data_IF_956658317746
#
_entry.id   IF_956658317746
#
_cell.length_a   1.000
_cell.length_b   1.000
_cell.length_c   1.000
_cell.angle_alpha   90.00
_cell.angle_beta   90.00
_cell.angle_gamma   90.00
#
_symmetry.space_group_name_H-M   'P 1'
#
loop_
_entity.id
_entity.type
_entity.pdbx_description
1 polymer ?
#
# COMPACT_ATOMS: atom_id res chain seq x y z
N UNK A 1 -11.93 -6.09 -25.60
CA UNK A 1 -12.16 -5.00 -26.56
C UNK A 1 -11.30 -3.97 -25.97
N UNK A 2 -10.43 -4.01 -27.07
CA UNK A 2 -8.96 -2.63 -27.62
C UNK A 2 -9.65 -1.95 -28.13
N UNK A 3 -10.08 -0.67 -28.32
CA UNK A 3 -10.38 0.12 -29.31
C UNK A 3 -9.58 0.77 -29.82
N UNK A 4 -9.09 1.19 -31.27
CA UNK A 4 -7.58 1.79 -31.45
C UNK A 4 -8.01 2.74 -31.41
N UNK A 5 -6.66 3.57 -31.24
CA UNK A 5 -6.18 4.64 -30.60
C UNK A 5 -6.69 5.64 -31.72
N UNK A 6 -8.28 6.02 -31.53
CA UNK A 6 -8.14 7.83 -32.05
C UNK A 6 -6.79 8.61 -31.95
N UNK A 7 -5.87 9.52 -32.88
CA UNK A 7 -5.59 10.37 -32.42
C UNK A 7 -5.84 10.85 -30.80
N UNK A 8 -6.04 11.19 -29.87
CA UNK A 8 -5.73 11.30 -28.72
C UNK A 8 -5.97 13.41 -28.96
N UNK A 9 -7.16 13.62 -29.04
CA UNK A 9 -7.58 15.26 -29.33
C UNK A 9 -7.54 15.85 -27.99
N UNK A 10 -7.68 17.02 -27.91
CA UNK A 10 -7.84 18.06 -27.17
C UNK A 10 -9.32 17.73 -26.00
N UNK A 11 -9.97 17.22 -26.89
CA UNK A 11 -11.54 16.64 -26.33
C UNK A 11 -11.36 15.86 -25.72
N UNK A 12 -10.72 14.68 -25.52
CA UNK A 12 -10.53 14.24 -24.00
C UNK A 12 -10.20 14.12 -23.00
N UNK A 13 -8.51 15.44 -23.14
CA UNK A 13 -8.44 15.80 -21.96
C UNK A 13 -9.64 16.80 -21.09
N UNK A 14 -9.99 17.43 -21.74
CA UNK A 14 -11.36 17.76 -21.26
C UNK A 14 -12.55 17.25 -21.30
N UNK A 15 -12.89 15.94 -21.59
CA UNK A 15 -13.57 15.26 -21.23
C UNK A 15 -13.56 14.46 -19.72
N UNK A 16 -11.79 13.83 -19.84
CA UNK A 16 -11.45 13.28 -18.63
C UNK A 16 -11.20 14.25 -17.38
N UNK A 17 -11.09 15.31 -17.52
CA UNK A 17 -10.25 16.40 -16.53
C UNK A 17 -11.86 17.38 -16.45
N UNK A 18 -13.13 16.72 -17.11
CA UNK A 18 -14.31 17.78 -16.21
C UNK A 18 -14.69 18.10 -15.05
N UNK A 19 -14.59 16.90 -14.32
CA UNK A 19 -14.87 16.73 -13.13
C UNK A 19 -13.74 17.66 -11.87
N UNK A 20 -12.71 16.70 -12.48
CA UNK A 20 -11.41 17.49 -11.83
C UNK A 20 -11.38 19.36 -11.57
N UNK A 21 -11.50 19.41 -12.66
CA UNK A 21 -11.59 21.49 -12.65
C UNK A 21 -12.26 22.22 -11.94
N UNK A 22 -13.79 20.98 -11.16
CA UNK A 22 -14.89 21.70 -10.74
C UNK A 22 -14.37 22.03 -9.40
N UNK A 23 -13.31 21.41 -9.09
CA UNK A 23 -12.80 21.47 -7.46
C UNK A 23 -11.31 21.13 -6.96
N UNK A 24 -10.41 20.71 -8.72
CA UNK A 24 -9.18 21.26 -8.46
C UNK A 24 -8.75 22.85 -8.46
N UNK A 25 -7.94 23.13 -6.97
CA UNK A 25 -7.27 24.30 -7.30
C UNK A 25 -6.07 24.19 -8.08
N UNK A 26 -5.59 25.57 -8.85
CA UNK A 26 -4.65 25.95 -9.66
C UNK A 26 -4.72 27.32 -9.64
N UNK A 27 -3.73 27.91 -9.18
CA UNK A 27 -3.45 29.35 -8.92
C UNK A 27 -3.46 30.18 -10.02
N UNK A 28 -3.64 29.92 -11.34
CA UNK A 28 -3.67 30.50 -12.44
C UNK A 28 -5.10 30.34 -13.18
N UNK A 29 -5.66 29.11 -13.09
CA UNK A 29 -7.08 29.15 -13.69
C UNK A 29 -8.07 28.49 -12.68
N UNK A 30 -7.75 28.11 -11.77
CA UNK A 30 -9.35 27.65 -10.78
C UNK A 30 -8.90 28.16 -9.37
N UNK A 31 -8.60 29.61 -8.92
CA UNK A 31 -8.44 30.17 -7.74
C UNK A 31 -9.55 29.73 -6.47
N UNK A 32 -10.69 29.55 -6.98
CA UNK A 32 -11.30 29.30 -6.00
C UNK A 32 -11.70 27.78 -5.64
N UNK A 33 -10.99 26.80 -6.90
CA UNK A 33 -11.03 25.46 -6.52
C UNK A 33 -10.43 25.13 -4.61
N UNK A 34 -11.59 24.21 -4.50
CA UNK A 34 -11.35 23.60 -2.47
C UNK A 34 -10.13 22.52 -2.61
N UNK A 35 -9.60 21.70 -3.49
CA UNK A 35 -8.74 20.91 -3.23
C UNK A 35 -7.80 20.74 -4.38
N UNK A 36 -6.72 20.06 -3.24
CA UNK A 36 -5.51 20.22 -3.80
C UNK A 36 -4.89 18.97 -4.69
N UNK A 37 -5.55 18.77 -5.93
CA UNK A 37 -5.46 17.44 -6.75
C UNK A 37 -4.36 17.71 -7.98
N UNK A 38 -3.85 18.82 -8.19
CA UNK A 38 -3.02 18.74 -9.64
C UNK A 38 -1.16 18.91 -9.35
N UNK A 39 -0.65 18.59 -9.77
CA UNK A 39 0.77 18.82 -9.87
C UNK A 39 1.04 18.95 -11.30
N UNK A 40 1.62 19.83 -11.70
CA UNK A 40 2.45 19.96 -13.04
C UNK A 40 4.02 19.20 -12.72
N UNK A 41 4.01 18.44 -13.90
CA UNK A 41 5.26 17.71 -13.76
C UNK A 41 5.74 17.83 -15.34
N UNK A 42 7.05 17.82 -15.88
CA UNK A 42 7.92 17.15 -14.67
C UNK A 42 8.93 18.75 -13.48
N UNK A 43 9.03 18.04 -13.04
CA UNK A 43 9.49 19.04 -11.79
C UNK A 43 11.00 18.86 -11.62
N UNK A 44 11.98 19.95 -11.54
CA UNK A 44 13.15 20.00 -11.79
C UNK A 44 13.93 19.34 -10.61
N UNK A 45 14.75 18.64 -10.80
CA UNK A 45 15.43 17.48 -9.46
C UNK A 45 15.61 18.15 -8.21
N UNK A 46 15.48 18.17 -7.36
CA UNK A 46 16.06 18.56 -5.84
C UNK A 46 15.49 19.95 -5.56
N UNK A 47 14.18 20.30 -6.66
CA UNK A 47 13.28 21.40 -6.62
C UNK A 47 11.92 21.29 -6.40
N UNK A 48 11.50 22.18 -6.23
CA UNK A 48 9.85 21.99 -5.90
C UNK A 48 9.33 21.90 -7.38
N UNK A 49 7.73 21.69 -7.40
CA UNK A 49 7.23 21.58 -8.49
C UNK A 49 6.95 23.07 -8.72
N UNK A 50 6.52 23.69 -9.86
CA UNK A 50 6.77 24.66 -10.87
C UNK A 50 4.91 24.91 -10.16
N UNK A 51 4.22 24.50 -9.78
CA UNK A 51 2.87 25.37 -9.64
C UNK A 51 2.40 24.98 -7.98
N UNK A 52 3.49 24.47 -7.50
CA UNK A 52 3.75 24.63 -5.56
C UNK A 52 3.92 26.07 -4.75
N UNK A 53 2.67 26.40 -4.71
CA UNK A 53 2.66 27.83 -4.17
C UNK A 53 2.80 27.82 -2.69
N UNK A 54 2.27 26.67 -1.48
CA UNK A 54 2.64 26.70 -0.44
C UNK A 54 3.61 25.69 0.32
N UNK A 55 5.53 26.23 -0.06
CA UNK A 55 6.47 25.40 -0.01
C UNK A 55 6.52 24.91 1.66
N UNK A 56 5.88 25.61 2.65
CA UNK A 56 5.63 24.95 3.70
C UNK A 56 4.99 23.74 4.13
N UNK A 57 3.99 23.67 3.23
CA UNK A 57 2.69 22.59 3.46
C UNK A 57 3.48 21.04 2.43
N UNK A 58 4.93 20.99 2.35
CA UNK A 58 5.47 20.19 1.31
C UNK A 58 6.57 19.32 2.40
N UNK A 59 6.81 18.13 2.16
CA UNK A 59 7.46 17.15 2.72
C UNK A 59 8.86 17.66 3.02
N UNK A 60 9.85 18.14 3.64
CA UNK A 60 11.34 17.65 3.40
C UNK A 60 11.60 17.18 2.66
N UNK A 61 12.60 17.89 1.97
CA UNK A 61 13.26 16.73 0.98
C UNK A 61 12.32 16.21 -0.13
N UNK A 62 11.26 16.47 -0.30
CA UNK A 62 10.41 15.80 -1.35
C UNK A 62 9.79 17.49 -2.16
N UNK A 63 9.17 16.84 -3.32
CA UNK A 63 9.13 17.94 -4.45
C UNK A 63 7.79 18.53 -4.69
N UNK A 64 6.82 17.46 -4.75
CA UNK A 64 5.45 17.84 -3.79
C UNK A 64 5.34 16.83 -2.82
N UNK A 65 3.44 17.61 -2.58
CA UNK A 65 3.19 16.23 -1.24
C UNK A 65 1.65 16.79 -1.86
N UNK A 66 0.65 15.77 -1.93
CA UNK A 66 -0.59 15.64 -2.09
C UNK A 66 -1.18 15.44 -0.19
N UNK A 67 -1.67 16.34 -0.19
CA UNK A 67 -2.58 16.25 1.44
C UNK A 67 -4.02 15.74 1.31
N UNK A 68 -4.44 14.31 1.86
CA UNK A 68 -5.36 13.58 2.19
C UNK A 68 -6.53 14.75 2.73
N UNK A 69 -7.40 15.13 2.82
CA UNK A 69 -7.63 16.17 3.50
C UNK A 69 -9.30 15.80 4.39
N UNK A 70 -10.22 14.82 3.21
CA UNK A 70 -10.82 13.48 4.29
C UNK A 70 -10.60 12.56 4.95
N UNK A 71 -10.63 12.81 5.92
CA UNK A 71 -9.88 11.35 7.17
C UNK A 71 -11.41 10.86 7.81
N UNK A 72 -12.35 11.59 7.45
CA UNK A 72 -13.44 11.18 7.66
C UNK A 72 -14.09 9.38 7.48
N UNK A 73 -13.21 8.94 6.39
CA UNK A 73 -13.89 8.10 6.35
C UNK A 73 -12.70 7.06 5.36
N UNK A 74 -12.35 6.16 5.27
CA UNK A 74 -11.77 5.04 4.36
C UNK A 74 -11.84 5.33 2.90
N UNK A 75 -11.04 5.96 2.25
CA UNK A 75 -11.29 6.13 0.36
C UNK A 75 -9.92 5.46 -0.29
N UNK A 76 -10.28 4.63 -1.10
CA UNK A 76 -9.31 4.32 -2.59
C UNK A 76 -8.81 6.09 -3.12
N UNK A 77 -7.92 6.00 -2.59
CA UNK A 77 -7.21 7.17 -3.55
C UNK A 77 -6.13 6.83 -5.06
N UNK A 78 -6.09 7.21 -5.88
CA UNK A 78 -5.74 7.29 -6.96
C UNK A 78 -4.57 8.11 -7.83
N UNK A 79 -3.66 7.88 -7.93
CA UNK A 79 -2.56 8.46 -8.48
C UNK A 79 -2.66 8.60 -9.96
N UNK A 80 -2.81 9.49 -10.89
CA UNK A 80 -3.18 9.27 -12.22
C UNK A 80 -2.48 9.90 -12.91
N UNK A 81 -1.22 9.48 -13.80
CA UNK A 81 -0.18 10.47 -15.10
C UNK A 81 -0.99 10.61 -16.04
N UNK A 82 -1.04 12.07 -16.76
CA UNK A 82 -1.97 11.96 -17.64
C UNK A 82 -0.84 12.83 -18.53
N UNK A 83 -1.15 12.72 -19.77
CA UNK A 83 -0.19 13.42 -20.81
C UNK A 83 -1.29 14.51 -21.45
N UNK A 84 -2.01 15.15 -20.56
CA UNK A 84 -2.45 16.43 -20.53
C UNK A 84 -2.10 17.52 -19.87
N UNK A 85 -2.17 18.77 -20.32
CA UNK A 85 -1.67 20.28 -19.55
C UNK A 85 -2.62 21.29 -19.84
N UNK A 86 -2.85 22.04 -18.56
CA UNK A 86 -3.63 23.27 -18.40
C UNK A 86 -3.01 24.33 -18.61
N UNK A 87 -3.19 25.27 -20.11
CA UNK A 87 -3.15 26.36 -20.56
C UNK A 87 -3.78 27.59 -20.22
N UNK A 88 -3.56 28.91 -20.43
CA UNK A 88 -4.59 30.07 -20.21
C UNK A 88 -4.41 30.17 -21.68
N UNK A 89 -5.56 30.16 -22.59
CA UNK A 89 -6.18 30.81 -23.79
C UNK A 89 -5.81 32.48 -23.85
N UNK A 90 -5.58 33.05 -25.22
CA UNK A 90 -5.91 34.37 -25.46
C UNK A 90 -6.51 34.85 -24.79
N UNK A 91 -7.54 34.43 -24.61
CA UNK A 91 -9.51 35.43 -23.71
C UNK A 91 -8.92 35.11 -22.03
N UNK A 92 -7.80 34.75 -21.59
CA UNK A 92 -7.53 34.60 -20.54
C UNK A 92 -8.39 33.17 -19.42
N UNK A 93 -9.10 32.28 -20.38
CA UNK A 93 -9.61 30.85 -20.09
C UNK A 93 -8.85 30.03 -20.02
N UNK A 94 -8.59 29.29 -19.23
CA UNK A 94 -8.02 27.81 -19.47
C UNK A 94 -8.12 26.80 -19.77
N UNK A 95 -7.75 26.12 -20.68
CA UNK A 95 -8.27 24.69 -21.59
C UNK A 95 -7.04 23.76 -21.37
N UNK A 96 -7.76 22.52 -21.13
CA UNK A 96 -6.83 20.99 -21.35
C UNK A 96 -6.59 20.83 -22.51
N UNK A 97 -5.44 20.97 -22.80
CA UNK A 97 -5.15 20.00 -23.96
C UNK A 97 -4.22 18.97 -24.01
N UNK A 98 -3.92 18.25 -24.88
CA UNK A 98 -2.91 16.93 -25.11
C UNK A 98 -1.62 17.67 -25.42
N UNK A 99 -0.83 16.58 -24.61
CA UNK A 99 0.96 17.42 -24.98
C UNK A 99 1.20 16.60 -26.30
N UNK A 100 2.20 17.42 -26.87
CA UNK A 100 2.63 16.32 -28.22
C UNK A 100 3.81 16.27 -27.80
N UNK A 101 4.58 16.72 -27.10
CA UNK A 101 6.21 16.42 -26.69
C UNK A 101 6.10 14.90 -25.82
N UNK A 102 7.60 14.41 -25.77
CA UNK A 102 7.62 13.21 -25.44
C UNK A 102 8.21 13.23 -24.27
N UNK A 103 7.78 13.17 -23.22
CA UNK A 103 9.06 13.74 -21.67
C UNK A 103 9.61 12.07 -21.50
N UNK A 104 10.50 11.47 -20.71
CA UNK A 104 11.01 10.20 -19.94
C UNK A 104 11.18 11.06 -19.01
N UNK A 105 10.22 10.88 -17.71
CA UNK A 105 10.36 11.04 -16.64
C UNK A 105 10.40 9.69 -15.48
N UNK A 106 11.15 10.16 -13.95
CA UNK A 106 11.74 9.15 -13.59
C UNK A 106 11.56 9.78 -11.81
N UNK A 107 10.45 9.45 -11.40
CA UNK A 107 9.73 9.76 -10.07
C UNK A 107 9.79 8.34 -9.00
N UNK A 108 10.26 8.67 -7.83
CA UNK A 108 10.15 7.85 -6.57
C UNK A 108 9.19 8.70 -5.95
N UNK A 109 7.73 8.06 -5.41
CA UNK A 109 6.51 8.71 -5.05
C UNK A 109 6.33 7.65 -4.07
N UNK A 110 6.07 8.37 -2.42
CA UNK A 110 6.26 7.69 -1.24
C UNK A 110 4.36 8.04 -1.10
N UNK A 111 4.09 6.98 -0.79
CA UNK A 111 2.84 7.25 -0.44
C UNK A 111 2.51 6.28 1.18
N UNK A 112 1.85 7.20 1.96
CA UNK A 112 1.66 6.38 3.18
C UNK A 112 0.86 7.17 3.89
N UNK A 113 0.08 6.14 4.63
CA UNK A 113 -1.26 6.67 5.32
C UNK A 113 -1.25 7.21 6.90
N UNK A 114 -1.05 8.73 7.09
CA UNK A 114 -0.75 9.38 8.09
C UNK A 114 -0.06 10.71 7.81
N UNK A 115 0.54 11.79 8.52
CA UNK A 115 1.26 12.78 8.94
C UNK A 115 3.10 12.60 8.32
N UNK A 116 3.22 12.09 7.67
CA UNK A 116 5.01 12.18 8.03
C UNK A 116 5.74 12.85 8.66
N UNK A 117 5.17 13.98 9.27
CA UNK A 117 6.14 15.21 10.57
C UNK A 117 5.76 15.00 12.15
N UNK A 118 4.64 13.86 11.85
CA UNK A 118 4.15 13.12 13.27
C UNK A 118 3.96 11.97 13.47
N UNK A 119 4.99 11.39 12.78
CA UNK A 119 5.60 9.93 12.75
C UNK A 119 5.67 9.19 14.00
N UNK A 120 5.71 9.91 15.29
CA UNK A 120 5.51 9.44 16.73
C UNK A 120 4.32 8.93 16.82
N UNK A 121 3.22 9.13 16.34
CA UNK A 121 1.73 9.03 16.80
C UNK A 121 1.22 7.58 16.57
N UNK A 122 2.14 7.27 15.34
CA UNK A 122 1.25 5.76 14.61
C UNK A 122 2.57 5.26 14.16
N UNK A 123 3.63 4.74 14.49
CA UNK A 123 4.51 3.88 14.43
C UNK A 123 4.45 2.58 13.59
N UNK A 124 3.26 2.12 13.82
CA UNK A 124 3.41 0.77 13.26
C UNK A 124 2.42 0.98 12.08
N UNK A 125 1.31 1.86 12.28
CA UNK A 125 0.44 1.67 11.02
C UNK A 125 -0.10 2.43 9.55
N UNK A 126 1.31 3.61 9.71
CA UNK A 126 1.89 4.84 9.06
C UNK A 126 2.18 4.15 7.66
N UNK A 127 3.14 3.11 7.44
CA UNK A 127 2.87 2.60 6.27
C UNK A 127 2.22 1.78 5.70
N UNK A 128 0.75 1.58 6.38
CA UNK A 128 0.50 0.47 5.97
C UNK A 128 -1.21 1.31 5.47
N UNK A 129 -1.78 0.51 4.68
CA UNK A 129 -3.63 1.27 3.61
C UNK A 129 -4.29 0.56 4.76
N UNK A 130 -5.26 1.40 5.34
CA UNK A 130 -6.29 1.22 6.23
C UNK A 130 -6.78 -0.10 6.17
N UNK A 131 -6.67 -1.13 5.39
CA UNK A 131 -7.16 -2.46 5.66
C UNK A 131 -6.58 -3.28 5.83
N UNK A 132 -5.31 -2.86 6.32
CA UNK A 132 -3.68 -3.74 6.64
C UNK A 132 -3.18 -3.05 7.86
N UNK A 133 -4.52 -2.11 8.66
CA UNK A 133 -3.99 -2.02 9.51
C UNK A 133 -4.36 -3.43 10.59
N UNK A 134 -3.99 -3.32 11.79
CA UNK A 134 -4.11 -4.59 13.06
C UNK A 134 -3.23 -5.92 12.72
N UNK A 135 -2.47 -5.65 11.25
CA UNK A 135 -2.11 -6.62 10.96
C UNK A 135 -0.33 -7.85 11.75
N UNK A 136 0.27 -6.74 12.08
CA UNK A 136 1.40 -6.62 13.48
C UNK A 136 0.71 -7.46 14.76
N UNK A 137 -0.64 -6.86 15.34
CA UNK A 137 -0.96 -7.09 16.49
C UNK A 137 -1.57 -8.75 16.15
N UNK A 138 -2.73 -8.61 15.28
CA UNK A 138 -2.67 -9.82 14.78
C UNK A 138 -1.48 -11.28 14.66
N UNK A 139 -0.63 -11.03 14.06
CA UNK A 139 0.24 -11.88 13.81
C UNK A 139 1.25 -12.00 14.74
N UNK A 140 1.35 -11.47 15.56
CA UNK A 140 1.92 -11.49 17.36
C UNK A 140 1.01 -12.03 18.23
N UNK A 141 -0.05 -11.69 18.01
CA UNK A 141 -1.23 -12.72 18.64
C UNK A 141 -1.14 -13.90 18.42
N UNK A 142 -0.84 -14.40 17.48
CA UNK A 142 -0.97 -15.72 16.64
C UNK A 142 0.42 -16.23 17.02
N UNK A 143 1.79 -15.66 16.75
CA UNK A 143 3.22 -16.00 17.57
C UNK A 143 2.69 -16.50 19.14
N UNK A 144 2.72 -15.84 19.68
CA UNK A 144 2.08 -15.57 21.25
C UNK A 144 1.48 -16.75 21.72
N UNK A 145 -0.19 -17.11 21.44
CA UNK A 145 -0.76 -18.10 20.92
C UNK A 145 -0.19 -19.18 20.75
N UNK A 146 1.02 -19.53 19.78
CA UNK A 146 1.52 -20.63 19.40
C UNK A 146 2.84 -20.51 20.41
N UNK A 147 3.36 -20.17 20.83
CA UNK A 147 4.59 -20.19 22.20
C UNK A 147 3.75 -20.60 23.63
N UNK A 148 2.74 -20.01 23.47
CA UNK A 148 1.60 -20.45 25.12
C UNK A 148 1.21 -21.94 25.03
N UNK A 149 0.47 -22.36 23.87
CA UNK A 149 -0.46 -23.63 23.45
C UNK A 149 0.12 -24.95 23.31
N UNK A 150 0.77 -24.49 21.85
CA UNK A 150 1.28 -25.62 21.14
C UNK A 150 2.76 -25.95 21.43
N UNK A 151 3.41 -25.15 21.95
CA UNK A 151 4.83 -25.27 22.77
C UNK A 151 4.60 -25.77 23.64
N UNK A 152 4.15 -25.63 24.73
CA UNK A 152 4.24 -26.53 25.97
C UNK A 152 3.94 -27.83 25.71
N UNK A 153 2.74 -28.05 25.05
CA UNK A 153 2.29 -29.42 25.23
C UNK A 153 3.20 -30.21 23.92
N UNK A 154 4.14 -29.64 22.90
CA UNK A 154 4.86 -30.38 22.27
C UNK A 154 5.90 -30.47 22.93
N UNK A 155 6.75 -29.54 23.51
CA UNK A 155 7.81 -30.31 24.72
C UNK A 155 7.61 -31.02 25.85
N UNK A 156 6.34 -31.24 26.35
CA UNK A 156 5.84 -32.03 27.62
C UNK A 156 5.85 -33.60 26.86
N UNK A 157 5.07 -33.60 25.82
CA UNK A 157 4.97 -34.69 25.15
C UNK A 157 5.99 -35.45 24.10
N UNK A 158 7.27 -34.51 23.93
CA UNK A 158 8.50 -35.29 23.29
C UNK A 158 9.28 -36.38 23.52
N UNK A 159 9.57 -36.58 25.38
CA UNK A 159 9.51 -37.35 25.64
C UNK A 159 8.37 -39.00 25.50
N UNK A 160 7.30 -38.84 25.12
CA UNK A 160 6.52 -39.62 25.63
C UNK A 160 6.72 -40.74 24.21
N UNK A 161 6.14 -41.97 24.56
CA UNK A 161 6.26 -43.03 23.26
C UNK A 161 5.35 -42.55 22.10
N UNK A 162 4.56 -41.80 22.42
CA UNK A 162 3.36 -41.55 21.36
C UNK A 162 3.19 -40.45 20.22
N UNK A 163 5.12 -40.10 20.52
CA UNK A 163 5.21 -39.17 19.31
C UNK A 163 5.91 -40.05 18.26
N UNK A 164 5.58 -41.56 17.79
CA UNK A 164 5.57 -42.85 16.93
C UNK A 164 4.27 -42.29 16.17
N UNK A 165 3.55 -42.07 16.54
CA UNK A 165 2.18 -41.99 15.74
C UNK A 165 2.05 -41.20 14.55
N UNK A 166 1.93 -41.38 13.50
CA UNK A 166 1.75 -40.56 12.07
C UNK A 166 0.54 -39.53 12.58
N UNK A 167 -0.58 -39.52 13.00
CA UNK A 167 -1.11 -38.67 13.55
C UNK A 167 -0.13 -37.55 13.92
N UNK A 168 0.06 -37.82 15.14
CA UNK A 168 0.68 -36.69 16.09
C UNK A 168 2.33 -36.15 15.46
N UNK A 169 2.47 -37.07 14.53
CA UNK A 169 3.54 -35.89 13.87
C UNK A 169 2.96 -34.90 13.02
N UNK A 170 2.07 -35.53 11.99
CA UNK A 170 1.07 -34.73 11.14
C UNK A 170 1.16 -33.33 11.69
N UNK A 171 -0.10 -33.76 13.03
CA UNK A 171 -0.48 -32.74 14.09
C UNK A 171 1.21 -31.38 14.26
N UNK A 172 2.12 -32.36 14.80
CA UNK A 172 3.51 -31.17 15.06
C UNK A 172 3.95 -30.24 13.59
N UNK A 173 4.00 -31.17 12.71
CA UNK A 173 4.17 -30.41 10.83
C UNK A 173 2.86 -29.04 10.51
N UNK A 174 2.24 -29.54 11.12
CA UNK A 174 0.83 -28.45 10.94
C UNK A 174 1.15 -27.45 11.81
N UNK A 175 1.61 -27.77 13.00
CA UNK A 175 1.68 -27.10 14.02
C UNK A 175 2.97 -25.75 13.93
N UNK A 176 4.08 -26.25 13.51
CA UNK A 176 4.94 -25.87 13.07
C UNK A 176 5.40 -25.08 11.89
N UNK A 177 4.46 -25.72 10.61
CA UNK A 177 4.09 -24.82 9.48
C UNK A 177 3.81 -23.49 9.43
N UNK A 178 2.50 -23.61 10.66
CA UNK A 178 1.86 -22.49 10.70
C UNK A 178 2.87 -21.68 12.01
N UNK A 179 3.19 -22.00 12.74
CA UNK A 179 4.60 -21.15 13.65
C UNK A 179 5.54 -20.77 12.59
N UNK A 180 6.28 -21.06 11.67
CA UNK A 180 7.17 -20.85 10.76
C UNK A 180 5.94 -19.34 10.02
N UNK A 181 4.98 -20.18 9.07
CA UNK A 181 3.97 -18.71 8.59
C UNK A 181 4.35 -17.72 8.98
N UNK A 182 3.71 -17.47 10.43
CA UNK A 182 2.80 -16.62 11.11
C UNK A 182 4.65 -15.50 11.53
N UNK A 183 5.40 -16.36 11.78
CA UNK A 183 6.80 -15.53 12.52
C UNK A 183 7.52 -14.88 11.15
N UNK A 184 7.22 -15.54 9.91
CA UNK A 184 8.01 -15.02 8.67
C UNK A 184 6.95 -13.46 8.44
N UNK A 185 6.03 -13.91 8.06
CA UNK A 185 4.96 -12.42 8.04
C UNK A 185 4.83 -11.47 9.48
N UNK A 186 5.13 -11.89 10.73
CA UNK A 186 5.25 -11.26 11.59
C UNK A 186 6.57 -10.12 11.39
N UNK A 187 7.79 -11.07 10.93
CA UNK A 187 9.05 -10.39 10.41
C UNK A 187 8.69 -8.88 9.18
N UNK A 188 8.08 -9.67 8.43
CA UNK A 188 7.74 -8.74 7.55
C UNK A 188 7.13 -7.39 7.40
N UNK A 189 5.98 -7.61 8.30
CA UNK A 189 5.14 -6.38 8.79
C UNK A 189 5.80 -5.65 9.33
N UNK A 190 6.86 -6.29 10.63
CA UNK A 190 7.27 -5.44 11.45
C UNK A 190 8.34 -4.68 10.75
N UNK A 191 9.22 -5.21 9.78
CA UNK A 191 9.91 -4.24 8.30
C UNK A 191 9.32 -3.38 8.16
N UNK A 192 8.25 -3.60 7.19
CA UNK A 192 7.08 -2.92 6.50
C UNK A 192 6.52 -1.69 7.35
N UNK A 193 6.30 -1.39 8.41
CA UNK A 193 6.20 -0.46 9.15
C UNK A 193 7.49 0.41 9.77
N UNK A 194 8.66 0.04 9.58
CA UNK A 194 9.81 0.84 9.52
C UNK A 194 10.31 1.26 8.23
N UNK A 195 10.05 0.85 6.93
CA UNK A 195 10.59 1.54 6.12
C UNK A 195 9.59 1.32 4.57
N UNK A 196 8.39 1.23 5.10
CA UNK A 196 6.96 0.61 3.85
C UNK A 196 7.73 -0.28 2.71
N UNK A 197 8.51 -0.72 2.53
CA UNK A 197 9.01 -1.96 1.78
C UNK A 197 8.79 -3.41 2.50
N UNK A 198 9.60 -3.81 3.32
CA UNK A 198 9.16 -4.60 3.95
C UNK A 198 10.32 -6.08 3.55
N UNK A 199 9.98 -6.92 3.26
CA UNK A 199 11.19 -8.43 2.69
C UNK A 199 10.06 -8.92 2.22
N UNK A 200 9.74 -9.04 1.09
CA UNK A 200 8.60 -10.09 -0.38
C UNK A 200 8.48 -11.42 0.26
N UNK A 201 9.89 -11.97 -0.11
CA UNK A 201 10.31 -13.15 0.77
C UNK A 201 10.29 -13.73 1.63
N UNK A 202 10.26 -12.94 2.58
CA UNK A 202 9.24 -13.45 3.82
C UNK A 202 7.79 -13.55 4.11
N UNK A 203 6.81 -12.82 3.18
CA UNK A 203 5.81 -13.18 2.96
C UNK A 203 5.21 -14.00 2.02
N UNK A 204 5.94 -14.32 1.30
CA UNK A 204 5.90 -15.39 0.26
C UNK A 204 6.42 -17.04 1.31
N UNK A 205 7.24 -16.80 1.48
CA UNK A 205 7.64 -18.26 2.74
C UNK A 205 6.76 -18.29 3.44
N UNK A 206 6.25 -17.01 4.19
CA UNK A 206 5.27 -17.44 5.47
C UNK A 206 3.71 -17.80 4.94
N UNK A 207 3.66 -17.31 4.10
CA UNK A 207 2.45 -17.82 3.26
C UNK A 207 2.27 -19.30 2.33
N UNK A 208 3.36 -19.85 2.16
CA UNK A 208 3.69 -20.95 1.41
C UNK A 208 3.53 -21.86 2.45
N UNK A 209 4.41 -21.46 3.78
CA UNK A 209 4.27 -22.43 5.12
C UNK A 209 2.80 -22.58 5.77
N UNK A 210 1.68 -21.42 5.89
CA UNK A 210 0.43 -21.41 5.58
C UNK A 210 0.09 -22.63 5.46
N UNK A 211 0.07 -22.18 3.98
CA UNK A 211 -0.64 -23.31 2.99
C UNK A 211 -0.48 -24.74 2.70
N UNK A 212 0.82 -25.26 3.74
CA UNK A 212 0.83 -26.38 3.69
C UNK A 212 0.92 -27.08 5.08
N UNK A 213 1.12 -25.68 5.89
CA UNK A 213 0.24 -26.01 7.01
C UNK A 213 -1.02 -26.73 7.07
N UNK A 214 -2.22 -25.60 6.49
CA UNK A 214 -3.73 -25.59 6.23
C UNK A 214 -4.13 -26.93 5.31
N UNK A 215 -2.78 -27.47 4.84
CA UNK A 215 -3.38 -28.87 3.74
C UNK A 215 -3.02 -30.40 4.87
N UNK A 216 -1.92 -29.86 5.76
CA UNK A 216 -1.76 -30.88 6.15
C UNK A 216 -2.88 -30.84 7.34
N UNK A 217 -3.69 -29.66 7.87
CA UNK A 217 -4.69 -29.76 9.07
C UNK A 217 -5.71 -30.53 8.36
N UNK A 218 -6.20 -30.09 7.06
CA UNK A 218 -7.39 -30.53 6.17
C UNK A 218 -7.21 -32.30 6.16
N UNK A 219 -6.08 -32.69 5.86
CA UNK A 219 -5.86 -34.15 5.77
C UNK A 219 -5.52 -34.89 7.04
N UNK A 220 -5.40 -34.46 8.30
CA UNK A 220 -5.63 -34.91 9.71
C UNK A 220 -7.12 -34.85 9.81
N UNK A 221 -7.82 -33.79 9.48
CA UNK A 221 -9.42 -33.87 9.78
C UNK A 221 -10.13 -34.27 8.92
N UNK A 222 -9.59 -35.52 7.74
CA UNK A 222 -10.62 -35.75 6.97
C UNK A 222 -10.09 -37.22 7.32
N UNK A 223 -8.59 -37.75 8.06
CA UNK A 223 -8.67 -39.03 8.56
C UNK A 223 -9.24 -39.05 9.93
N UNK A 224 -9.06 -38.04 10.86
CA UNK A 224 -10.18 -38.02 12.14
C UNK A 224 -11.63 -38.35 12.15
N UNK A 225 -12.07 -38.35 11.23
CA UNK A 225 -13.66 -38.22 10.67
C UNK A 225 -14.25 -39.88 10.23
N UNK A 226 -12.96 -40.38 9.81
CA UNK A 226 -13.40 -41.90 8.92
C UNK A 226 -13.07 -42.75 10.52
#
# INVERSE_FOLDING_TARGET
YYHPRSASTSETCKQMMKNIEKNAYDRQCYDTGKKDFLRRIPCERDQLCPDEDAPENVISKQQFTFKIQDINQPRFWYLSLIACHLEPTSSGECEWQLMNDSYEIDYDIWIVNGNPETKIENRFEYQFSFDLHDLIEIYLACVLLYIIIPLPYVLYNIRSYHYKHPIMIAYLLFQFSFLIGNLFCLLHYLLYSYNGIGLYTFVHIGNLATIIGESILILLLMFIAK
#
